data_IF_992718944900
#
_entry.id   IF_992718944900
#
_cell.length_a   1.000
_cell.length_b   1.000
_cell.length_c   1.000
_cell.angle_alpha   90.00
_cell.angle_beta   90.00
_cell.angle_gamma   90.00
#
_symmetry.space_group_name_H-M   'P 1'
#
loop_
_entity.id
_entity.type
_entity.pdbx_description
1 polymer ?
#
# COMPACT_ATOMS: atom_id res chain seq x y z
N UNK A 1 6.25 6.38 -3.68
CA UNK A 1 6.93 5.49 -3.14
C UNK A 1 8.16 4.99 -2.88
N UNK A 2 8.72 4.31 -1.55
CA UNK A 2 9.99 4.30 -1.58
C UNK A 2 10.66 3.44 -3.10
N UNK A 3 11.66 3.45 -3.23
CA UNK A 3 12.61 3.13 -4.33
C UNK A 3 12.88 1.73 -3.70
N UNK A 4 13.35 1.02 -2.63
CA UNK A 4 13.19 -0.06 -2.50
C UNK A 4 12.08 -1.35 -2.53
N UNK A 5 11.07 -0.42 -1.86
CA UNK A 5 10.23 -1.25 -1.40
C UNK A 5 9.12 -0.94 -3.34
N UNK A 6 9.21 0.16 -3.97
CA UNK A 6 9.21 -0.61 -5.59
C UNK A 6 10.01 -1.46 -6.01
N UNK A 7 10.76 -1.53 -6.07
CA UNK A 7 12.12 -2.61 -6.72
C UNK A 7 11.18 -4.17 -5.95
N UNK A 8 11.09 -4.23 -4.62
CA UNK A 8 10.29 -5.57 -3.78
C UNK A 8 9.19 -6.01 -4.53
N UNK A 9 8.08 -4.92 -4.76
CA UNK A 9 7.06 -5.34 -5.23
C UNK A 9 6.89 -6.25 -7.01
N UNK A 10 7.95 -5.36 -7.53
CA UNK A 10 7.94 -5.74 -8.81
C UNK A 10 8.83 -7.11 -8.93
N UNK A 11 9.46 -7.47 -8.43
CA UNK A 11 10.46 -8.18 -7.72
C UNK A 11 9.74 -9.84 -7.96
N UNK A 12 9.11 -9.74 -6.83
CA UNK A 12 7.78 -10.65 -5.91
C UNK A 12 6.31 -10.78 -6.70
N UNK A 13 6.08 -9.89 -7.75
CA UNK A 13 4.79 -9.79 -8.46
C UNK A 13 5.19 -9.91 -9.65
N UNK A 14 6.03 -10.84 -10.08
CA UNK A 14 6.48 -10.59 -11.59
C UNK A 14 5.63 -11.31 -12.87
N UNK A 15 4.88 -12.09 -12.01
CA UNK A 15 3.78 -12.82 -12.86
C UNK A 15 2.48 -12.07 -12.43
N UNK A 16 2.32 -10.84 -11.86
CA UNK A 16 1.15 -10.03 -12.14
C UNK A 16 1.22 -8.65 -13.22
N UNK A 17 0.47 -8.48 -14.03
CA UNK A 17 0.18 -7.16 -14.72
C UNK A 17 0.38 -5.67 -12.93
N UNK A 18 1.75 -5.15 -13.34
CA UNK A 18 1.54 -3.96 -12.39
C UNK A 18 2.17 -2.75 -13.07
N UNK A 19 2.12 -2.21 -12.59
CA UNK A 19 2.17 -0.38 -13.47
C UNK A 19 1.74 0.45 -11.97
N UNK A 20 3.43 1.36 -11.46
CA UNK A 20 3.54 2.42 -10.69
C UNK A 20 2.85 3.27 -11.40
N UNK A 21 2.02 4.07 -10.64
CA UNK A 21 1.24 5.38 -11.15
C UNK A 21 1.96 6.47 -10.09
N UNK A 22 2.04 7.51 -10.51
CA UNK A 22 2.72 8.74 -10.32
C UNK A 22 1.74 9.76 -11.10
N UNK A 23 1.09 10.79 -10.08
CA UNK A 23 0.61 11.52 -10.02
C UNK A 23 0.82 13.18 -9.12
N UNK A 24 1.06 14.40 -9.27
CA UNK A 24 1.32 15.37 -9.10
C UNK A 24 -0.10 16.22 -8.92
N UNK A 25 -1.23 15.47 -9.13
CA UNK A 25 -2.72 16.79 -9.09
C UNK A 25 -3.76 15.87 -8.42
N UNK A 26 -3.79 14.72 -8.37
CA UNK A 26 -4.61 14.43 -7.52
C UNK A 26 -3.93 13.37 -6.64
N UNK A 27 -4.63 13.80 -4.92
CA UNK A 27 -4.34 12.90 -3.68
C UNK A 27 -5.15 11.97 -3.23
N UNK A 28 -4.24 10.62 -2.89
CA UNK A 28 -5.04 9.65 -2.53
C UNK A 28 -5.36 8.55 -2.81
N UNK A 29 -4.35 8.78 -4.08
CA UNK A 29 -4.69 7.38 -5.38
C UNK A 29 -3.26 6.70 -4.53
N UNK A 30 -3.83 5.09 -4.92
CA UNK A 30 -2.42 4.26 -4.60
C UNK A 30 -1.22 4.30 -5.66
N UNK A 31 -0.20 4.08 -5.39
CA UNK A 31 1.29 3.89 -5.60
C UNK A 31 1.16 3.10 -7.31
N UNK A 32 0.60 1.96 -6.62
CA UNK A 32 0.30 0.69 -7.79
C UNK A 32 -0.68 0.27 -8.40
N UNK A 33 -1.12 0.19 -9.80
CA UNK A 33 -2.41 -0.77 -10.17
C UNK A 33 -1.62 -2.32 -10.57
N UNK A 34 -2.33 -3.02 -10.05
CA UNK A 34 -2.14 -4.83 -10.37
C UNK A 34 -3.17 -5.41 -10.95
N UNK A 35 -3.06 -6.35 -12.02
CA UNK A 35 -4.09 -7.37 -12.13
C UNK A 35 -3.17 -8.72 -12.42
N UNK A 36 -4.02 -9.58 -11.61
CA UNK A 36 -3.66 -11.09 -11.31
C UNK A 36 -4.79 -12.22 -11.05
N UNK A 37 -4.75 -13.07 -12.59
CA UNK A 37 -5.78 -13.69 -12.46
C UNK A 37 -7.09 -13.12 -13.41
N UNK A 38 -6.85 -12.22 -13.67
CA UNK A 38 -8.26 -11.61 -14.13
C UNK A 38 -8.87 -10.59 -13.28
N UNK A 39 -8.20 -10.59 -12.10
CA UNK A 39 -8.65 -9.60 -10.95
C UNK A 39 -7.60 -8.42 -10.32
N UNK A 40 -8.33 -7.60 -10.60
CA UNK A 40 -7.31 -6.16 -10.50
C UNK A 40 -7.58 -5.24 -9.18
N UNK A 41 -7.03 -4.29 -8.70
CA UNK A 41 -6.66 -3.67 -7.86
C UNK A 41 -5.43 -2.56 -7.77
N UNK A 42 -5.60 -2.30 -6.57
CA UNK A 42 -4.58 -0.87 -5.77
C UNK A 42 -3.81 -1.26 -4.56
N UNK A 43 -2.23 -0.90 -4.80
CA UNK A 43 -1.72 -0.86 -3.39
C UNK A 43 -1.17 0.28 -3.21
N UNK A 44 -1.19 0.59 -1.93
CA UNK A 44 -0.28 2.00 -1.27
C UNK A 44 0.44 1.38 -0.99
N UNK A 45 2.04 1.79 -1.12
CA UNK A 45 3.45 1.42 -0.93
C UNK A 45 3.18 1.98 0.81
N UNK A 46 3.69 2.12 1.88
CA UNK A 46 4.30 2.37 2.75
C UNK A 46 5.32 2.13 3.31
N UNK A 47 6.32 2.50 3.74
CA UNK A 47 7.62 2.18 4.35
C UNK A 47 8.25 2.88 5.95
N UNK A 48 7.77 2.23 6.96
CA UNK A 48 8.49 2.50 8.57
C UNK A 48 9.86 2.05 9.15
N UNK A 49 10.67 3.18 9.17
CA UNK A 49 11.51 2.77 9.85
C UNK A 49 11.55 2.24 11.28
N UNK A 50 12.26 1.00 11.22
CA UNK A 50 12.22 -0.10 12.52
C UNK A 50 12.75 1.12 13.58
N UNK A 51 11.73 0.73 14.88
CA UNK A 51 12.08 1.25 15.84
C UNK A 51 13.37 0.80 17.02
N UNK A 52 14.00 1.91 17.33
CA UNK A 52 15.00 1.08 18.01
C UNK A 52 14.35 0.10 19.54
N UNK A 53 13.27 0.60 19.76
CA UNK A 53 12.28 -0.62 21.17
C UNK A 53 11.73 -1.21 20.78
N UNK A 54 11.59 -2.49 20.78
CA UNK A 54 11.20 -3.59 20.54
C UNK A 54 9.47 -3.09 20.89
N UNK A 55 9.41 -2.61 21.85
CA UNK A 55 8.06 -2.34 22.38
C UNK A 55 7.41 -1.23 22.33
N UNK A 56 7.88 -0.63 21.16
CA UNK A 56 7.14 0.46 20.74
C UNK A 56 6.45 0.12 19.09
N UNK A 57 5.12 0.68 19.98
CA UNK A 57 3.88 0.34 19.16
C UNK A 57 3.89 1.67 17.79
N UNK A 58 3.81 0.79 16.27
CA UNK A 58 4.09 1.18 15.47
C UNK A 58 2.60 1.37 14.76
N UNK A 59 2.67 3.18 14.08
CA UNK A 59 1.58 3.08 13.87
C UNK A 59 1.39 3.70 12.05
N UNK A 60 0.93 3.13 11.63
CA UNK A 60 1.32 3.40 9.92
C UNK A 60 0.29 4.83 9.64
N UNK A 61 0.62 6.33 9.33
CA UNK A 61 0.25 7.51 8.92
C UNK A 61 -0.68 7.49 7.94
N UNK A 62 -2.11 7.12 8.13
CA UNK A 62 -2.59 7.36 6.24
C UNK A 62 -3.07 8.48 6.35
N UNK A 63 -3.13 8.88 4.91
CA UNK A 63 -3.69 10.38 4.87
C UNK A 63 -5.14 10.27 4.50
N UNK A 64 -5.60 11.64 5.17
CA UNK A 64 -7.38 11.21 5.23
C UNK A 64 -8.01 11.39 3.60
N UNK A 65 -7.13 11.98 2.01
CA UNK A 65 -7.43 11.05 1.34
C UNK A 65 -7.27 9.95 0.44
N UNK A 66 -6.21 9.37 1.20
CA UNK A 66 -6.01 7.93 1.09
C UNK A 66 -7.13 6.90 1.56
N UNK A 67 -7.40 7.47 2.92
CA UNK A 67 -8.78 6.71 3.63
C UNK A 67 -9.97 7.00 2.80
N UNK A 68 -10.04 8.17 2.35
CA UNK A 68 -11.79 8.23 1.69
C UNK A 68 -11.33 7.72 0.27
N UNK A 69 -10.37 7.64 -0.90
CA UNK A 69 -10.36 7.03 -1.67
C UNK A 69 -10.41 5.30 -1.56
N UNK A 70 -9.68 4.78 -0.58
CA UNK A 70 -9.84 3.78 -0.39
C UNK A 70 -11.43 3.29 0.08
N UNK A 71 -11.82 4.19 0.76
CA UNK A 71 -13.27 3.62 0.95
C UNK A 71 -14.34 3.61 0.02
N UNK A 72 -13.80 4.89 -0.77
CA UNK A 72 -14.47 4.70 -1.91
C UNK A 72 -14.91 3.76 -2.76
N UNK A 73 -13.49 3.59 -3.45
CA UNK A 73 -13.28 2.34 -4.16
C UNK A 73 -13.91 1.04 -3.47
N UNK A 74 -13.65 0.47 -2.21
CA UNK A 74 -14.12 -0.54 -2.09
C UNK A 74 -15.59 -0.68 -1.81
N UNK A 75 -15.92 0.59 -1.61
CA UNK A 75 -17.77 0.73 -1.76
C UNK A 75 -18.25 0.22 -2.83
N UNK A 76 -17.57 0.50 -4.14
CA UNK A 76 -17.73 0.15 -5.76
C UNK A 76 -17.46 -1.55 -6.31
N UNK A 77 -16.75 -1.76 -5.39
CA UNK A 77 -16.08 -3.44 -5.06
C UNK A 77 -15.25 -3.36 -5.54
N UNK A 78 -14.21 -2.69 -5.33
CA UNK A 78 -12.97 -2.79 -5.96
C UNK A 78 -11.70 -3.30 -4.90
N UNK A 79 -10.40 -3.76 -5.46
CA UNK A 79 -10.02 -4.37 -4.55
C UNK A 79 -8.88 -3.16 -4.18
N UNK A 80 -8.36 -2.88 -2.59
CA UNK A 80 -7.63 -2.36 -2.47
C UNK A 80 -6.46 -2.49 -0.90
N UNK A 81 -5.15 -2.77 -1.24
CA UNK A 81 -4.07 -2.92 -0.60
C UNK A 81 -3.27 -1.84 0.05
N UNK A 82 -2.89 -2.29 1.46
CA UNK A 82 -1.65 -1.38 1.80
C UNK A 82 -0.49 -2.37 1.98
N UNK A 83 0.41 -2.13 1.29
CA UNK A 83 1.87 -3.21 1.59
C UNK A 83 2.73 -2.10 2.71
N UNK A 84 2.66 -2.70 3.53
CA UNK A 84 3.90 -2.20 5.09
C UNK A 84 5.20 -2.47 4.77
N UNK A 85 6.02 -2.09 4.62
CA UNK A 85 7.94 -2.42 4.65
C UNK A 85 8.15 -1.34 6.06
N UNK A 86 8.46 -2.35 7.05
CA UNK A 86 9.02 -2.01 8.75
C UNK A 86 10.99 -2.99 8.69
N UNK A 87 11.69 -1.80 8.38
CA UNK A 87 12.87 -2.65 8.08
C UNK A 87 12.89 -3.60 7.10
N UNK A 88 12.97 -4.40 7.28
CA UNK A 88 13.14 -5.69 6.42
C UNK A 88 11.84 -6.33 6.13
N UNK A 89 11.35 -6.36 7.10
CA UNK A 89 9.71 -7.04 6.73
C UNK A 89 8.59 -6.52 5.97
N UNK A 90 8.07 -7.15 5.34
CA UNK A 90 6.39 -6.42 4.82
C UNK A 90 5.36 -7.22 4.79
N UNK A 91 4.44 -6.19 5.15
CA UNK A 91 3.21 -7.06 5.70
C UNK A 91 2.01 -6.67 4.54
N UNK A 92 1.22 -7.18 4.42
CA UNK A 92 0.08 -6.51 2.99
C UNK A 92 -1.69 -6.61 4.43
N UNK A 93 -2.21 -5.57 3.93
CA UNK A 93 -2.90 -5.07 4.57
C UNK A 93 -4.29 -5.26 3.74
N UNK A 94 -5.55 -5.08 4.10
CA UNK A 94 -6.32 -4.66 2.95
C UNK A 94 -7.02 -3.06 3.79
N UNK A 95 -6.90 -2.57 2.77
CA UNK A 95 -6.84 -1.08 2.91
C UNK A 95 -8.37 -0.52 3.25
N UNK A 96 -9.23 -0.74 4.05
CA UNK A 96 -10.13 -0.82 4.67
C UNK A 96 -10.44 -0.22 6.18
N UNK A 97 -9.27 -0.13 6.93
CA UNK A 97 -8.63 0.20 8.22
C UNK A 97 -8.21 1.64 8.03
N UNK A 98 -8.96 2.37 8.91
CA UNK A 98 -8.59 3.71 8.99
C UNK A 98 -6.73 3.65 9.56
N UNK A 99 -6.72 2.78 10.71
CA UNK A 99 -5.73 3.01 11.53
C UNK A 99 -5.02 1.42 11.81
N UNK A 100 -3.74 1.31 11.01
CA UNK A 100 -2.96 0.18 10.74
C UNK A 100 -1.78 -0.30 12.04
N UNK A 101 -1.93 -0.93 12.84
CA UNK A 101 -1.38 -1.83 13.69
C UNK A 101 -0.35 -2.20 13.41
N UNK A 102 1.13 -2.27 13.46
CA UNK A 102 2.22 -3.37 13.14
C UNK A 102 2.53 -3.96 14.69
#
# INVERSE_FOLDING_TARGET
MEKNLWKQIRDKLNDFFIQRIETAIERGIPDVYFIYEGRSGWIEGKYIKQPKRKSTKLIVKITVEQIAWHKSHERHGGLSYFLVKKGRNVTFLKAHQEELWL
#
